data_IF_882727723427
#
_entry.id   IF_882727723427
#
_cell.length_a   1.000
_cell.length_b   1.000
_cell.length_c   1.000
_cell.angle_alpha   90.00
_cell.angle_beta   90.00
_cell.angle_gamma   90.00
#
_symmetry.space_group_name_H-M   'P 1'
#
loop_
_entity.id
_entity.type
_entity.pdbx_description
1 polymer ?
#
# COMPACT_ATOMS: atom_id res chain seq x y z
N UNK A 1 16.79 -2.10 -7.86
CA UNK A 1 16.78 -0.89 -6.79
C UNK A 1 15.48 0.08 -7.25
N UNK A 2 14.32 -0.28 -6.41
CA UNK A 2 13.46 0.56 -6.49
C UNK A 2 13.12 1.59 -6.14
N UNK A 3 13.28 2.58 -6.53
CA UNK A 3 13.00 4.57 -6.44
C UNK A 3 11.46 4.43 -5.55
N UNK A 4 11.29 4.25 -4.98
CA UNK A 4 10.27 5.09 -4.50
C UNK A 4 9.95 6.29 -4.22
N UNK A 5 9.09 6.79 -5.70
CA UNK A 5 9.08 8.39 -5.96
C UNK A 5 7.88 8.90 -5.54
N UNK A 6 8.70 9.18 -3.74
CA UNK A 6 7.89 9.95 -3.02
C UNK A 6 7.41 11.37 -3.70
N UNK A 7 6.11 11.31 -3.99
CA UNK A 7 6.06 13.01 -4.51
C UNK A 7 6.23 13.79 -3.15
N UNK A 8 6.65 14.90 -3.61
CA UNK A 8 7.34 15.49 -3.16
C UNK A 8 6.36 16.64 -2.59
N UNK A 9 6.08 17.61 -1.69
CA UNK A 9 5.20 18.48 -0.69
C UNK A 9 4.26 19.53 -1.78
N UNK A 10 4.90 19.77 -2.85
CA UNK A 10 4.80 20.89 -3.81
C UNK A 10 3.81 20.30 -4.76
N UNK A 11 3.31 19.00 -4.56
CA UNK A 11 2.40 18.37 -5.90
C UNK A 11 1.49 18.18 -5.31
N UNK A 12 -0.18 18.17 -6.07
CA UNK A 12 -1.24 17.86 -5.81
C UNK A 12 -1.43 16.09 -5.27
N UNK A 13 -2.12 16.05 -4.46
CA UNK A 13 -2.33 14.39 -4.57
C UNK A 13 -2.60 14.05 -5.46
N UNK A 14 -2.19 12.66 -5.63
CA UNK A 14 -2.05 11.55 -7.30
C UNK A 14 -4.02 11.08 -6.81
N UNK A 15 -4.67 11.54 -8.06
CA UNK A 15 -5.71 10.84 -8.35
C UNK A 15 -5.95 9.57 -8.22
N UNK A 16 -6.94 8.45 -8.29
CA UNK A 16 -7.11 7.44 -8.54
C UNK A 16 -6.58 6.70 -9.69
N UNK A 17 -6.03 6.86 -10.69
CA UNK A 17 -6.19 6.61 -12.01
C UNK A 17 -4.36 6.52 -11.82
N UNK A 18 -3.96 7.68 -11.27
CA UNK A 18 -2.33 8.05 -11.30
C UNK A 18 -1.73 6.99 -9.92
N UNK A 19 -2.66 7.07 -8.88
CA UNK A 19 -2.80 6.01 -7.69
C UNK A 19 -2.44 5.13 -8.49
N UNK A 20 -3.26 4.16 -9.31
CA UNK A 20 -3.51 2.88 -9.64
C UNK A 20 -2.06 2.67 -10.27
N UNK A 21 -1.52 3.37 -11.16
CA UNK A 21 -0.74 3.17 -12.35
C UNK A 21 1.08 3.08 -11.37
N UNK A 22 1.28 4.09 -10.36
CA UNK A 22 1.96 4.31 -9.53
C UNK A 22 2.23 3.11 -8.93
N UNK A 23 0.61 2.07 -8.00
CA UNK A 23 0.60 0.78 -7.45
C UNK A 23 1.48 -0.44 -8.60
N UNK A 24 0.43 -0.51 -9.48
CA UNK A 24 0.99 -1.29 -10.77
C UNK A 24 2.33 -1.01 -11.13
N UNK A 25 3.06 -0.27 -11.26
CA UNK A 25 4.60 0.04 -11.54
C UNK A 25 5.16 -0.43 -10.25
N UNK A 26 4.84 -0.43 -8.86
CA UNK A 26 5.91 -0.89 -7.83
C UNK A 26 5.68 -2.44 -8.08
N UNK A 27 4.27 -2.72 -8.06
CA UNK A 27 4.15 -4.58 -8.14
C UNK A 27 4.60 -4.95 -9.52
N UNK A 28 4.86 -4.81 -10.77
CA UNK A 28 5.96 -5.10 -11.81
C UNK A 28 7.05 -5.47 -11.37
N UNK A 29 8.16 -4.62 -10.27
CA UNK A 29 9.05 -4.43 -9.55
C UNK A 29 9.50 -5.42 -8.36
N UNK A 30 8.15 -6.49 -8.05
CA UNK A 30 8.21 -7.25 -6.90
C UNK A 30 7.65 -6.69 -5.74
N UNK A 31 7.35 -5.22 -5.60
CA UNK A 31 6.83 -4.77 -4.33
C UNK A 31 5.76 -5.58 -3.66
N UNK A 32 6.36 -5.62 -2.24
CA UNK A 32 4.77 -6.20 -1.45
C UNK A 32 3.94 -5.31 -1.13
N UNK A 33 2.58 -5.65 -0.74
CA UNK A 33 1.50 -5.19 -0.53
C UNK A 33 1.46 -3.59 0.48
N UNK A 34 2.85 -4.18 1.57
CA UNK A 34 3.26 -2.84 2.32
C UNK A 34 3.73 -2.02 1.84
N UNK A 35 4.25 -1.80 0.72
CA UNK A 35 5.23 -0.76 0.15
C UNK A 35 4.40 -0.20 -0.74
N UNK A 36 3.29 -0.70 -1.27
CA UNK A 36 1.88 -0.31 -1.82
C UNK A 36 1.38 0.83 -0.89
N UNK A 37 1.05 0.30 0.30
CA UNK A 37 0.08 0.97 1.10
C UNK A 37 1.42 2.45 1.31
N UNK A 38 2.26 1.92 2.08
CA UNK A 38 2.92 3.62 2.33
C UNK A 38 3.34 4.37 1.09
N UNK A 39 2.90 3.74 -0.55
CA UNK A 39 3.04 4.77 -1.39
C UNK A 39 2.11 5.71 -1.49
N UNK A 40 0.79 4.49 -1.14
CA UNK A 40 0.06 5.66 -1.13
C UNK A 40 -0.63 6.57 -0.03
N UNK A 41 0.18 5.93 1.12
CA UNK A 41 -0.18 6.75 2.32
C UNK A 41 0.36 8.13 1.83
N UNK A 42 1.95 8.29 0.83
CA UNK A 42 2.58 9.62 1.02
C UNK A 42 2.30 9.89 -0.51
N UNK A 43 1.63 9.53 -1.19
CA UNK A 43 1.35 10.10 -2.10
C UNK A 43 -0.62 10.86 -2.21
N UNK A 44 -1.14 10.26 -1.60
CA UNK A 44 -2.71 10.49 -1.04
C UNK A 44 -2.54 11.53 0.02
N UNK A 45 -1.70 11.80 1.02
CA UNK A 45 -0.87 12.66 1.76
C UNK A 45 -2.14 12.12 3.40
N UNK A 46 -2.72 10.85 3.80
CA UNK A 46 -3.31 10.07 4.09
C UNK A 46 -2.92 9.48 5.55
N UNK A 47 -3.70 9.39 6.41
CA UNK A 47 -3.21 7.95 7.46
C UNK A 47 -2.95 6.94 6.94
N UNK A 48 -2.24 6.16 7.73
CA UNK A 48 -1.85 4.84 7.31
C UNK A 48 -2.81 3.62 6.89
N UNK A 49 -3.91 4.63 8.35
CA UNK A 49 -5.42 3.33 8.34
C UNK A 49 -5.87 3.77 7.01
N UNK A 50 -6.17 5.15 6.63
CA UNK A 50 -7.27 5.37 5.14
C UNK A 50 -5.87 4.65 3.93
N UNK A 51 -4.83 4.65 4.20
CA UNK A 51 -4.46 3.69 2.70
C UNK A 51 -4.38 2.28 2.88
N UNK A 52 -4.64 1.90 3.96
CA UNK A 52 -4.82 0.49 4.46
C UNK A 52 -5.92 -0.37 3.57
N UNK A 53 -7.55 0.89 3.82
CA UNK A 53 -8.32 0.75 3.38
C UNK A 53 -8.26 0.89 1.61
N UNK A 54 -7.90 1.56 1.57
CA UNK A 54 -7.54 2.03 -0.08
C UNK A 54 -6.62 1.62 -0.70
N UNK A 55 -5.84 0.68 -1.15
CA UNK A 55 -5.03 0.47 -1.26
C UNK A 55 -5.49 -0.73 -2.34
N UNK A 56 -6.15 -1.73 -1.09
CA UNK A 56 -6.55 -3.01 -1.58
C UNK A 56 -7.65 -2.35 -2.65
N UNK A 57 -8.49 -1.22 -2.64
CA UNK A 57 -9.78 -0.91 -3.22
C UNK A 57 -9.32 -0.61 -5.18
N UNK A 58 -7.77 -0.66 -5.67
CA UNK A 58 -7.66 -0.28 -6.30
C UNK A 58 -7.58 -1.19 -7.47
N UNK A 59 -8.11 -0.80 -8.78
CA UNK A 59 -8.35 -2.31 -9.71
C UNK A 59 -7.03 -2.91 -10.19
N UNK A 60 -5.81 -3.04 -9.26
CA UNK A 60 -4.46 -3.36 -9.23
C UNK A 60 -4.33 -4.43 -8.23
N UNK A 61 -5.34 -4.80 -7.32
CA UNK A 61 -5.20 -5.96 -6.62
C UNK A 61 -5.89 -6.74 -6.95
N UNK A 62 -5.95 -7.92 -6.85
CA UNK A 62 -7.15 -9.11 -6.94
C UNK A 62 -6.87 -9.87 -5.35
N UNK A 63 -8.48 -10.54 -5.27
CA UNK A 63 -9.05 -10.82 -3.93
C UNK A 63 -7.70 -11.83 -2.98
N UNK A 64 -6.82 -12.81 -4.28
CA UNK A 64 -6.33 -13.06 -3.36
C UNK A 64 -5.14 -12.85 -2.35
N UNK A 65 -4.53 -11.50 -3.35
CA UNK A 65 -3.80 -10.82 -2.76
C UNK A 65 -4.02 -9.89 -1.65
N UNK A 66 -5.14 -9.72 -1.12
CA UNK A 66 -5.70 -9.30 -0.23
C UNK A 66 -6.23 -10.23 0.71
N UNK A 67 -6.79 -11.22 0.50
CA UNK A 67 -6.97 -12.29 1.51
C UNK A 67 -5.09 -12.81 2.26
N UNK A 68 -4.18 -13.13 1.23
CA UNK A 68 -2.86 -12.77 2.41
C UNK A 68 -2.12 -12.01 2.49
N UNK A 69 -2.55 -10.31 2.57
CA UNK A 69 -2.51 -9.96 3.13
C UNK A 69 -2.92 -9.53 4.44
N UNK A 70 -4.15 -9.79 4.22
CA UNK A 70 -5.51 -10.21 5.88
C UNK A 70 -4.86 -10.90 6.88
N UNK A 71 -4.47 -11.79 6.25
CA UNK A 71 -3.61 -13.03 7.14
C UNK A 71 -2.68 -12.70 7.67
N UNK A 72 -1.13 -12.12 7.00
CA UNK A 72 0.14 -11.31 7.22
C UNK A 72 -0.28 -10.61 8.44
N UNK A 73 -1.38 -9.77 8.40
CA UNK A 73 -1.66 -8.78 9.66
C UNK A 73 -2.04 -9.43 10.62
N UNK A 74 -3.06 -10.58 10.73
CA UNK A 74 -3.19 -11.27 11.78
C UNK A 74 -2.16 -12.02 12.77
N UNK A 75 -1.19 -12.24 11.51
CA UNK A 75 -0.63 -13.41 12.09
C UNK A 75 0.99 -12.53 13.31
N UNK A 76 1.19 -11.23 12.32
CA UNK A 76 1.88 -10.37 12.72
C UNK A 76 1.44 -9.83 13.91
N UNK A 77 0.34 -9.30 14.09
CA UNK A 77 -1.06 -8.63 15.81
C UNK A 77 -0.39 -9.87 16.34
N UNK A 78 -1.18 -10.95 16.09
CA UNK A 78 -1.00 -12.32 17.23
C UNK A 78 0.29 -12.62 18.09
N UNK A 79 1.95 -12.30 17.07
CA UNK A 79 3.26 -12.42 17.38
C UNK A 79 3.27 -11.07 18.54
N UNK A 80 2.90 -10.03 18.04
CA UNK A 80 2.86 -8.67 18.99
C UNK A 80 1.93 -8.98 19.99
N UNK A 81 0.71 -9.33 20.20
CA UNK A 81 0.28 -9.39 21.25
C UNK A 81 0.74 -10.81 22.14
N UNK A 82 1.21 -11.90 22.10
CA UNK A 82 1.87 -13.08 22.59
C UNK A 82 3.27 -12.56 23.56
N UNK A 83 4.14 -10.70 22.57
CA UNK A 83 5.45 -10.84 23.48
C UNK A 83 4.82 -9.73 24.65
N UNK A 84 3.42 -9.36 24.93
CA UNK A 84 3.03 -8.84 26.03
C UNK A 84 2.36 -9.49 27.11
#
# INVERSE_FOLDING_TARGET
MLKLKIVSPLFPPLDNAALAAEVQQLKQHGAALLACIASVQANRRISLNEAKRLTPSLPVFGNEEQAVFEQACQIMQAEFEQET
#
